data_IF_920491455465
#
_entry.id   IF_920491455465
#
_cell.length_a   1.000
_cell.length_b   1.000
_cell.length_c   1.000
_cell.angle_alpha   90.00
_cell.angle_beta   90.00
_cell.angle_gamma   90.00
#
_symmetry.space_group_name_H-M   'P 1'
#
loop_
_entity.id
_entity.type
_entity.pdbx_description
1 polymer ?
#
# COMPACT_ATOMS: atom_id res chain seq x y z
N UNK A 1 -2.63 62.25 -34.09
CA UNK A 1 -2.83 61.79 -32.81
C UNK A 1 -4.08 60.04 -32.95
N UNK A 2 -3.81 59.10 -34.05
CA UNK A 2 -4.98 57.83 -34.00
C UNK A 2 -4.11 56.49 -34.27
N UNK A 3 -3.73 55.83 -33.36
CA UNK A 3 -3.04 55.18 -33.68
C UNK A 3 -3.87 54.05 -32.07
N UNK A 4 -4.46 52.54 -32.36
CA UNK A 4 -4.49 51.94 -30.39
C UNK A 4 -5.89 52.16 -30.25
N UNK A 5 -6.46 51.58 -30.67
CA UNK A 5 -7.60 51.18 -30.32
C UNK A 5 -9.04 49.82 -30.64
N UNK A 6 -8.66 49.31 -31.22
CA UNK A 6 -8.68 48.09 -31.80
C UNK A 6 -8.65 46.73 -31.31
N UNK A 7 -7.28 46.89 -30.43
CA UNK A 7 -6.93 45.13 -29.91
C UNK A 7 -7.89 44.26 -28.53
N UNK A 8 -7.86 45.39 -28.11
CA UNK A 8 -8.47 45.36 -26.49
C UNK A 8 -10.14 44.52 -26.28
N UNK A 9 -10.67 44.27 -27.05
CA UNK A 9 -12.02 43.38 -27.27
C UNK A 9 -11.95 42.09 -27.60
N UNK A 10 -10.53 41.56 -28.26
CA UNK A 10 -11.11 40.10 -28.90
C UNK A 10 -10.74 39.22 -28.10
N UNK A 11 -9.86 39.67 -26.85
CA UNK A 11 -9.51 38.65 -25.77
C UNK A 11 -10.18 38.23 -24.35
N UNK A 12 -11.06 39.55 -24.20
CA UNK A 12 -12.22 39.02 -23.18
C UNK A 12 -13.01 38.38 -23.31
N UNK A 13 -13.69 38.03 -24.53
CA UNK A 13 -14.48 37.09 -24.84
C UNK A 13 -13.98 35.74 -24.86
N UNK A 14 -12.67 35.35 -25.50
CA UNK A 14 -11.89 34.17 -25.34
C UNK A 14 -11.82 33.54 -24.00
N UNK A 15 -11.54 34.32 -23.64
CA UNK A 15 -10.98 33.84 -22.15
C UNK A 15 -12.24 33.56 -21.22
N UNK A 16 -13.62 34.03 -21.21
CA UNK A 16 -14.92 33.62 -20.68
C UNK A 16 -14.98 32.68 -21.51
N UNK A 17 -15.15 32.31 -22.84
CA UNK A 17 -15.58 31.08 -23.39
C UNK A 17 -14.56 29.63 -23.11
N UNK A 18 -13.21 30.34 -23.08
CA UNK A 18 -12.75 28.82 -22.35
C UNK A 18 -13.09 28.65 -20.54
N UNK A 19 -13.20 29.39 -19.70
CA UNK A 19 -13.36 29.44 -18.79
C UNK A 19 -14.64 28.94 -18.56
N UNK A 20 -15.56 29.02 -19.67
CA UNK A 20 -17.08 28.25 -18.97
C UNK A 20 -16.89 27.04 -19.69
N UNK A 21 -15.75 26.19 -20.74
CA UNK A 21 -15.45 25.58 -21.14
C UNK A 21 -15.10 24.20 -20.81
N UNK A 22 -13.97 25.13 -19.56
CA UNK A 22 -13.20 24.50 -18.38
C UNK A 22 -14.32 23.62 -17.31
N UNK A 23 -15.17 24.68 -17.06
CA UNK A 23 -16.11 24.64 -15.84
C UNK A 23 -17.23 23.42 -16.57
N UNK A 24 -17.40 23.32 -17.55
CA UNK A 24 -18.52 22.36 -18.27
C UNK A 24 -17.73 21.04 -18.09
N UNK A 25 -16.32 20.99 -18.50
CA UNK A 25 -15.58 19.86 -18.70
C UNK A 25 -15.60 19.11 -17.03
N UNK A 26 -14.94 20.10 -16.30
CA UNK A 26 -15.22 19.74 -14.65
C UNK A 26 -16.16 19.10 -13.95
N UNK A 27 -17.63 19.92 -14.94
CA UNK A 27 -18.55 19.07 -14.36
C UNK A 27 -18.82 17.89 -14.85
N UNK A 28 -18.77 17.65 -16.49
CA UNK A 28 -18.89 16.32 -16.62
C UNK A 28 -17.60 15.06 -16.59
N UNK A 29 -16.80 15.44 -15.54
CA UNK A 29 -15.92 14.59 -14.81
C UNK A 29 -16.03 14.59 -13.84
N UNK A 30 -17.74 14.43 -13.35
CA UNK A 30 -18.11 14.33 -11.77
C UNK A 30 -17.80 12.77 -11.96
N UNK A 31 -17.29 11.82 -12.68
CA UNK A 31 -17.40 10.22 -12.25
C UNK A 31 -16.25 10.16 -11.38
N UNK A 32 -16.15 9.81 -9.92
CA UNK A 32 -14.60 9.12 -9.78
C UNK A 32 -13.84 8.47 -10.08
N UNK A 33 -12.90 9.77 -10.80
CA UNK A 33 -11.27 9.39 -10.74
C UNK A 33 -9.96 8.77 -10.17
N UNK A 34 -11.17 7.98 -9.65
CA UNK A 34 -10.10 7.00 -8.19
C UNK A 34 -9.24 6.26 -8.77
N UNK A 35 -8.44 6.95 -9.64
CA UNK A 35 -7.15 6.60 -10.52
C UNK A 35 -6.35 5.52 -9.79
N UNK A 36 -6.13 5.80 -8.23
CA UNK A 36 -5.31 5.11 -7.59
C UNK A 36 -6.28 3.60 -6.88
N UNK A 37 -7.33 3.78 -6.93
CA UNK A 37 -7.83 2.80 -6.35
C UNK A 37 -7.98 1.44 -7.84
N UNK A 38 -8.48 2.09 -8.57
CA UNK A 38 -8.30 1.51 -9.94
C UNK A 38 -7.16 0.71 -10.30
N UNK A 39 -5.90 1.63 -10.70
CA UNK A 39 -4.89 1.00 -11.20
C UNK A 39 -3.68 0.34 -9.80
N UNK A 40 -4.22 -0.02 -9.03
CA UNK A 40 -3.64 -0.51 -7.90
C UNK A 40 -4.18 -2.19 -7.70
N UNK A 41 -5.51 -2.01 -8.29
CA UNK A 41 -6.60 -3.51 -8.58
C UNK A 41 -6.05 -3.83 -9.65
N UNK A 42 -5.61 -3.17 -10.32
CA UNK A 42 -5.01 -3.56 -11.84
C UNK A 42 -3.86 -4.32 -11.98
N UNK A 43 -2.97 -3.44 -11.13
CA UNK A 43 -1.31 -4.04 -11.03
C UNK A 43 -0.87 -4.70 -9.84
N UNK A 44 -2.16 -4.70 -9.03
CA UNK A 44 -2.04 -6.02 -7.79
C UNK A 44 -2.24 -7.55 -8.55
N UNK A 45 -3.29 -7.12 -9.43
CA UNK A 45 -3.81 -9.00 -10.25
C UNK A 45 -2.80 -8.55 -11.18
N UNK A 46 -1.69 -8.36 -11.86
CA UNK A 46 -0.56 -8.63 -12.29
C UNK A 46 0.65 -9.19 -11.25
N UNK A 47 0.89 -8.88 -9.88
CA UNK A 47 1.80 -9.34 -8.87
C UNK A 47 0.74 -11.13 -8.41
N UNK A 48 -0.53 -10.65 -8.19
CA UNK A 48 -0.95 -12.34 -7.82
C UNK A 48 -0.86 -13.37 -9.64
N UNK A 49 -0.94 -12.69 -10.45
CA UNK A 49 -1.09 -13.67 -11.85
C UNK A 49 0.99 -14.08 -12.11
N UNK A 50 2.07 -13.67 -11.45
CA UNK A 50 2.98 -13.78 -11.31
C UNK A 50 3.40 -14.38 -10.61
N UNK A 51 2.98 -14.99 -9.20
CA UNK A 51 3.61 -15.57 -8.24
C UNK A 51 2.26 -16.23 -7.86
N UNK A 52 1.05 -17.30 -8.82
CA UNK A 52 0.47 -17.99 -8.06
C UNK A 52 0.16 -18.60 -7.55
N UNK A 53 1.67 -19.23 -7.01
CA UNK A 53 1.82 -20.67 -6.28
C UNK A 53 2.28 -20.44 -4.55
N UNK A 54 2.78 -18.56 -5.40
CA UNK A 54 2.68 -17.79 -3.15
C UNK A 54 1.39 -17.22 -2.87
N UNK A 55 0.44 -17.26 -3.84
CA UNK A 55 -0.97 -16.92 -2.79
C UNK A 55 -2.19 -17.96 -2.66
N UNK A 56 -2.18 -18.35 -1.39
CA UNK A 56 -3.00 -18.98 -0.58
C UNK A 56 -4.53 -18.57 0.18
N UNK A 57 -5.36 -19.18 -0.17
CA UNK A 57 -6.49 -19.09 1.16
C UNK A 57 -5.67 -19.19 2.99
N UNK A 58 -5.91 -18.45 3.39
CA UNK A 58 -5.75 -18.33 4.93
C UNK A 58 -7.36 -18.49 5.73
N UNK A 59 -7.16 -19.58 6.05
CA UNK A 59 -9.09 -20.08 6.77
C UNK A 59 -8.28 -19.05 8.22
N UNK A 60 -7.85 -19.54 8.70
CA UNK A 60 -7.53 -18.64 10.25
C UNK A 60 -7.89 -17.07 10.07
N UNK A 61 -7.70 -16.23 9.11
CA UNK A 61 -8.01 -14.92 9.17
C UNK A 61 -9.27 -14.76 8.27
N UNK A 62 -9.68 -15.47 7.62
CA UNK A 62 -10.91 -16.06 6.92
C UNK A 62 -10.46 -15.03 5.56
N UNK A 63 -9.26 -15.56 4.95
CA UNK A 63 -8.84 -14.66 3.85
C UNK A 63 -8.07 -15.50 2.73
N UNK A 64 -7.33 -14.20 2.89
CA UNK A 64 -6.00 -14.88 1.55
C UNK A 64 -4.58 -14.27 1.84
N UNK A 65 -3.36 -15.00 2.06
CA UNK A 65 -2.28 -14.44 2.19
C UNK A 65 -1.24 -14.74 0.53
N UNK A 66 -0.52 -13.79 0.69
CA UNK A 66 0.44 -13.66 -0.30
C UNK A 66 1.68 -13.65 0.54
N UNK A 67 2.77 -15.31 0.28
CA UNK A 67 4.12 -14.79 0.45
C UNK A 67 5.34 -14.80 -0.40
N UNK A 68 6.17 -13.95 0.33
CA UNK A 68 7.66 -13.76 -0.13
C UNK A 68 7.86 -14.62 -0.91
N UNK A 69 8.50 -14.26 -1.71
CA UNK A 69 9.47 -15.51 -2.74
C UNK A 69 10.49 -16.27 -1.27
N UNK A 70 11.23 -15.82 -0.86
CA UNK A 70 12.17 -16.49 0.28
C UNK A 70 11.09 -17.15 1.03
N UNK A 71 9.66 -17.19 1.63
CA UNK A 71 9.01 -17.51 2.21
C UNK A 71 9.04 -17.02 3.76
N UNK A 72 9.44 -16.02 4.11
CA UNK A 72 10.40 -15.39 5.72
C UNK A 72 8.76 -14.32 5.62
N UNK A 73 8.12 -14.07 5.26
CA UNK A 73 6.94 -12.69 5.43
C UNK A 73 6.11 -13.14 4.61
N UNK A 74 4.72 -12.87 4.66
CA UNK A 74 3.73 -13.13 4.30
C UNK A 74 2.81 -11.40 4.64
N UNK A 75 2.13 -11.06 3.11
CA UNK A 75 0.79 -10.34 3.43
C UNK A 75 -0.36 -10.60 3.65
N UNK A 76 -1.08 -10.99 4.27
CA UNK A 76 -2.46 -11.26 4.76
C UNK A 76 -3.62 -10.16 4.72
N UNK A 77 -5.03 -10.74 4.02
CA UNK A 77 -6.07 -9.64 4.07
C UNK A 77 -7.32 -10.31 3.74
N UNK A 78 -7.82 -10.29 5.00
CA UNK A 78 -9.47 -11.31 5.08
C UNK A 78 -10.45 -10.48 3.96
N UNK A 79 -11.09 -11.53 3.67
CA UNK A 79 -12.22 -11.70 2.59
C UNK A 79 -13.63 -11.02 3.16
N UNK A 80 -13.37 -11.32 4.66
CA UNK A 80 -14.34 -11.42 6.08
C UNK A 80 -14.30 -10.73 7.13
N UNK A 81 -14.50 -8.99 7.50
CA UNK A 81 -14.07 -8.61 8.22
C UNK A 81 -14.85 -8.91 9.53
N UNK A 82 -16.04 -9.66 9.52
CA UNK A 82 -16.89 -9.78 10.67
C UNK A 82 -16.35 -10.95 11.60
N UNK A 83 -15.25 -11.78 10.46
CA UNK A 83 -14.93 -13.05 10.89
C UNK A 83 -13.12 -13.04 11.16
N UNK A 84 -12.74 -12.26 10.61
CA UNK A 84 -11.01 -11.84 11.25
C UNK A 84 -10.96 -11.89 12.77
N UNK A 85 -9.76 -12.45 13.13
CA UNK A 85 -10.30 -12.36 14.79
C UNK A 85 -9.38 -11.41 15.32
N UNK A 86 -8.31 -10.90 14.79
CA UNK A 86 -7.55 -10.07 15.35
C UNK A 86 -7.24 -8.64 13.91
N UNK A 87 -6.53 -8.65 13.13
CA UNK A 87 -7.12 -8.17 11.82
C UNK A 87 -7.43 -8.26 10.86
N UNK A 88 -7.85 -7.26 10.04
CA UNK A 88 -8.33 -7.02 8.64
C UNK A 88 -7.03 -7.35 7.33
N UNK A 89 -6.22 -6.36 7.68
CA UNK A 89 -5.28 -6.20 6.74
C UNK A 89 -3.59 -6.59 8.13
N UNK A 90 -2.55 -7.54 7.52
CA UNK A 90 -1.51 -7.61 8.40
C UNK A 90 -0.19 -8.25 7.29
N UNK A 91 0.96 -8.16 8.07
CA UNK A 91 2.19 -8.79 7.61
C UNK A 91 2.02 -10.07 8.97
N UNK A 92 2.81 -11.10 8.49
CA UNK A 92 2.63 -12.34 9.33
C UNK A 92 4.55 -12.82 9.02
N UNK A 93 5.57 -12.61 9.88
CA UNK A 93 6.95 -13.00 9.44
C UNK A 93 7.44 -13.80 10.07
N UNK A 94 9.19 -14.40 9.71
CA UNK A 94 9.82 -14.65 11.05
C UNK A 94 10.15 -13.65 12.42
N UNK A 95 9.90 -14.21 13.31
CA UNK A 95 10.12 -13.31 14.67
C UNK A 95 11.90 -13.54 15.15
N UNK A 96 12.69 -14.67 14.37
CA UNK A 96 13.82 -14.89 14.67
C UNK A 96 14.93 -13.84 14.52
N UNK A 97 14.89 -12.91 13.47
CA UNK A 97 15.61 -11.98 13.44
C UNK A 97 15.74 -10.61 14.21
N UNK A 98 14.18 -10.56 14.31
CA UNK A 98 14.06 -9.55 15.59
C UNK A 98 14.41 -10.02 17.22
N UNK A 99 14.08 -10.90 17.25
CA UNK A 99 14.57 -12.18 18.51
C UNK A 99 16.20 -12.07 18.80
N UNK A 100 16.93 -12.17 18.07
CA UNK A 100 18.16 -12.20 17.70
C UNK A 100 19.22 -11.40 17.44
N UNK A 101 17.96 -9.69 17.18
CA UNK A 101 18.22 -8.91 17.59
C UNK A 101 17.83 -7.47 18.68
N UNK A 102 17.24 -8.56 19.66
CA UNK A 102 17.15 -8.23 21.07
C UNK A 102 15.50 -7.85 21.44
N UNK A 103 14.98 -8.03 20.56
CA UNK A 103 13.13 -8.04 20.80
C UNK A 103 12.79 -8.79 22.00
N UNK A 104 12.32 -7.91 22.64
CA UNK A 104 11.89 -8.39 24.24
C UNK A 104 9.82 -8.62 23.83
N UNK A 105 9.76 -9.49 23.40
CA UNK A 105 8.33 -9.98 22.82
C UNK A 105 7.28 -9.65 23.87
N UNK A 106 7.64 -9.11 25.19
CA UNK A 106 6.89 -9.02 26.16
C UNK A 106 5.94 -7.29 26.72
N UNK A 107 7.15 -6.64 25.52
CA UNK A 107 6.74 -5.26 25.65
C UNK A 107 6.48 -4.85 23.89
N UNK A 108 5.99 -5.83 23.45
CA UNK A 108 5.26 -5.78 22.07
C UNK A 108 3.89 -4.66 22.13
N UNK A 109 3.71 -3.75 21.73
CA UNK A 109 2.33 -3.34 22.16
C UNK A 109 1.42 -4.34 21.47
N UNK A 110 -0.29 -3.82 21.77
CA UNK A 110 -1.48 -4.27 21.07
C UNK A 110 -1.93 -4.92 19.92
N UNK A 111 -0.88 -3.51 19.15
CA UNK A 111 -1.18 -3.99 17.63
C UNK A 111 -0.43 -5.22 16.86
N UNK A 112 0.76 -5.61 17.80
CA UNK A 112 1.59 -7.12 17.31
C UNK A 112 1.47 -8.13 18.22
N UNK A 113 0.96 -9.63 17.47
CA UNK A 113 0.72 -10.23 18.24
C UNK A 113 2.57 -11.33 17.96
N UNK A 114 3.20 -12.14 19.20
CA UNK A 114 3.95 -13.02 18.74
C UNK A 114 3.48 -14.69 19.20
N UNK A 115 3.38 -15.51 18.15
CA UNK A 115 2.86 -16.77 18.45
C UNK A 115 3.78 -17.74 17.43
N UNK A 116 4.30 -19.37 18.14
CA UNK A 116 5.05 -20.09 17.31
C UNK A 116 5.91 -19.74 16.04
N UNK A 117 6.92 -18.98 16.93
CA UNK A 117 8.19 -18.54 15.93
C UNK A 117 7.91 -17.22 15.02
N UNK A 118 6.83 -17.04 15.31
CA UNK A 118 6.23 -15.75 14.12
C UNK A 118 5.51 -14.27 14.55
N UNK A 119 5.73 -13.39 14.07
CA UNK A 119 5.56 -12.05 14.52
C UNK A 119 4.15 -11.77 13.30
N UNK A 120 3.57 -11.52 14.24
CA UNK A 120 2.62 -10.74 13.08
C UNK A 120 1.79 -9.13 13.39
N UNK A 121 1.54 -7.90 12.71
CA UNK A 121 1.39 -6.89 12.79
C UNK A 121 0.24 -5.86 11.86
N UNK A 122 -0.99 -5.78 12.40
CA UNK A 122 -1.83 -5.03 11.41
C UNK A 122 -2.69 -4.23 12.26
N UNK A 123 -3.87 -4.15 11.28
CA UNK A 123 -5.09 -3.28 12.02
C UNK A 123 -6.51 -3.59 11.58
N UNK A 124 -7.29 -3.60 12.62
CA UNK A 124 -9.17 -3.91 12.14
C UNK A 124 -8.93 -2.81 11.10
N UNK A 125 -9.61 -2.94 9.64
CA UNK A 125 -10.13 -1.76 9.47
C UNK A 125 -11.59 -1.40 9.72
N UNK A 126 -12.06 -2.60 10.04
CA UNK A 126 -13.67 -2.71 10.15
C UNK A 126 -14.67 -3.73 11.33
N UNK A 127 -15.95 -3.79 10.88
CA UNK A 127 -16.54 -5.08 11.43
C UNK A 127 -17.52 -5.46 10.03
N UNK A 128 -17.07 -5.21 9.25
CA UNK A 128 -17.81 -5.44 7.75
C UNK A 128 -18.52 -6.86 7.63
N UNK A 129 -19.42 -7.35 7.34
CA UNK A 129 -19.58 -8.65 6.58
C UNK A 129 -19.37 -8.50 5.52
N UNK A 130 -18.62 -9.27 4.37
CA UNK A 130 -18.80 -9.34 2.56
C UNK A 130 -19.36 -10.02 2.74
N UNK A 131 -19.91 -9.26 0.60
CA UNK A 131 -20.92 -9.88 0.24
C UNK A 131 -19.88 -10.04 -1.95
N UNK A 132 -20.25 -11.31 -2.06
CA UNK A 132 -19.39 -11.58 -3.12
C UNK A 132 -20.75 -12.56 -4.08
N UNK A 133 -20.24 -12.25 -5.34
CA UNK A 133 -21.28 -13.21 -6.26
C UNK A 133 -20.46 -14.46 -6.61
N UNK A 134 -20.48 -15.29 -5.83
CA UNK A 134 -19.88 -16.76 -5.87
C UNK A 134 -18.47 -16.64 -4.54
N UNK A 135 -17.82 -17.60 -5.38
CA UNK A 135 -16.15 -17.83 -4.09
C UNK A 135 -15.83 -16.53 -4.35
N UNK A 136 -15.27 -15.77 -3.04
CA UNK A 136 -14.08 -14.83 -3.19
C UNK A 136 -13.19 -15.64 -3.73
N UNK A 137 -12.20 -14.15 -4.77
CA UNK A 137 -10.97 -14.66 -4.91
C UNK A 137 -10.05 -13.94 -4.30
N UNK A 138 -8.82 -14.22 -4.04
CA UNK A 138 -7.99 -13.02 -4.05
C UNK A 138 -8.03 -11.44 -4.15
N UNK A 139 -8.09 -11.32 -5.48
CA UNK A 139 -8.41 -9.98 -6.12
C UNK A 139 -10.12 -9.53 -5.71
N UNK A 140 -11.00 -10.16 -5.60
CA UNK A 140 -12.05 -9.91 -5.02
C UNK A 140 -12.36 -9.63 -3.59
N UNK A 141 -11.54 -10.19 -2.82
CA UNK A 141 -10.93 -9.66 -1.91
C UNK A 141 -10.51 -8.05 -1.57
N UNK A 142 -8.97 -8.32 -2.30
CA UNK A 142 -8.64 -7.23 -2.16
C UNK A 142 -9.61 -5.54 -2.61
N UNK A 143 -10.60 -5.98 -3.55
CA UNK A 143 -11.20 -5.30 -4.35
C UNK A 143 -12.70 -4.53 -3.08
N UNK A 144 -12.72 -5.37 -2.10
CA UNK A 144 -13.37 -4.55 -0.73
C UNK A 144 -13.01 -3.47 -0.35
N UNK A 145 -11.52 -3.97 0.14
CA UNK A 145 -10.74 -2.84 0.89
C UNK A 145 -10.67 -1.41 -0.21
N UNK A 146 -10.28 -1.66 -1.44
CA UNK A 146 -10.33 -0.46 -2.54
C UNK A 146 -11.98 0.02 -2.44
N UNK A 147 -13.03 -0.40 -2.29
CA UNK A 147 -14.29 -0.13 -2.43
C UNK A 147 -14.78 0.32 -1.22
N UNK A 148 -14.59 0.07 0.14
CA UNK A 148 -15.26 0.28 1.21
C UNK A 148 -14.43 1.14 2.21
N UNK A 149 -12.88 0.92 2.00
CA UNK A 149 -11.44 1.08 3.06
C UNK A 149 -10.58 2.06 1.97
N UNK A 150 -11.09 3.12 0.90
CA UNK A 150 -10.09 3.51 0.61
C UNK A 150 -9.13 4.29 0.83
N UNK A 151 -8.87 4.95 2.03
CA UNK A 151 -8.03 5.58 3.05
C UNK A 151 -7.17 5.16 3.22
N UNK A 152 -7.13 3.32 3.00
CA UNK A 152 -6.26 2.69 3.24
C UNK A 152 -5.04 2.42 2.54
N UNK A 153 -5.63 2.51 1.13
CA UNK A 153 -4.78 2.09 0.07
C UNK A 153 -3.81 3.76 -0.43
N UNK A 154 -2.92 3.39 -0.59
CA UNK A 154 -1.63 4.80 -0.85
C UNK A 154 -0.89 4.42 -2.23
N UNK A 155 -0.22 5.40 -2.85
CA UNK A 155 0.11 5.60 -3.84
C UNK A 155 1.94 6.42 -3.23
N UNK A 156 3.04 5.64 -3.69
CA UNK A 156 4.18 6.13 -3.25
C UNK A 156 4.66 6.27 -5.02
N UNK A 157 5.21 7.89 -4.35
CA UNK A 157 5.10 8.32 -5.53
C UNK A 157 6.81 8.04 -6.80
N UNK A 158 7.64 8.21 -5.43
CA UNK A 158 9.24 7.77 -5.62
C UNK A 158 9.25 6.54 -6.28
N UNK A 159 8.92 5.62 -5.49
CA UNK A 159 8.87 4.17 -6.24
C UNK A 159 7.82 3.48 -7.42
N UNK A 160 6.77 4.74 -7.58
CA UNK A 160 6.00 4.45 -8.57
C UNK A 160 4.78 2.79 -7.77
N UNK A 161 4.97 2.82 -6.91
CA UNK A 161 4.25 1.80 -6.16
C UNK A 161 2.39 1.93 -5.35
N UNK A 162 2.23 1.15 -5.45
CA UNK A 162 0.41 1.37 -5.07
C UNK A 162 1.03 0.08 -3.37
N UNK A 163 0.11 0.86 -2.44
CA UNK A 163 -0.18 -0.19 -0.81
C UNK A 163 -1.20 -0.45 0.11
N UNK A 164 -1.22 -1.36 0.72
CA UNK A 164 -1.93 -1.16 1.78
C UNK A 164 -1.35 -0.94 2.73
N UNK A 165 -2.03 -0.08 3.79
CA UNK A 165 -1.38 0.85 5.16
C UNK A 165 -1.81 -0.57 5.96
N UNK A 166 -1.42 -0.57 6.87
CA UNK A 166 -1.76 -1.81 7.63
C UNK A 166 -1.68 -1.22 9.43
N UNK A 167 -1.41 0.19 9.56
CA UNK A 167 -1.68 0.64 10.86
C UNK A 167 -0.17 0.98 10.96
N UNK A 168 -0.24 1.96 12.21
CA UNK A 168 1.04 2.17 12.91
C UNK A 168 2.46 2.22 11.90
N UNK A 169 2.27 3.01 10.87
CA UNK A 169 3.38 3.34 9.77
C UNK A 169 4.04 1.54 9.24
N UNK A 170 2.93 0.55 9.55
CA UNK A 170 3.96 -0.64 8.68
C UNK A 170 2.93 -0.70 7.23
N UNK A 171 3.52 -1.36 6.19
CA UNK A 171 2.22 -1.06 4.93
C UNK A 171 3.17 -2.67 4.17
N UNK A 172 2.44 -3.27 2.95
CA UNK A 172 2.61 -3.72 2.09
C UNK A 172 2.34 -2.93 0.20
N UNK A 173 3.45 -2.93 0.21
CA UNK A 173 3.52 -2.37 -1.68
C UNK A 173 3.87 -3.30 -2.60
N UNK A 174 3.50 -2.87 -3.67
CA UNK A 174 3.79 -2.95 -5.12
C UNK A 174 3.55 -1.97 -6.13
N UNK A 175 4.50 -2.59 -7.02
CA UNK A 175 4.32 -1.50 -8.28
C UNK A 175 3.70 -1.64 -8.79
N UNK A 176 3.46 -0.61 -9.50
CA UNK A 176 2.14 -0.47 -10.85
C UNK A 176 2.54 -0.68 -12.16
N UNK A 177 3.64 -0.80 -12.24
CA UNK A 177 4.54 -1.46 -13.77
C UNK A 177 5.77 -2.35 -13.10
N UNK A 178 5.60 -3.50 -13.22
CA UNK A 178 6.86 -4.60 -12.60
C UNK A 178 7.90 -4.27 -13.50
N UNK A 179 7.83 -3.76 -14.69
CA UNK A 179 9.48 -3.42 -15.83
C UNK A 179 9.69 -2.25 -15.48
N UNK A 180 9.07 -0.76 -15.30
CA UNK A 180 9.74 -0.34 -15.30
C UNK A 180 8.92 0.83 -14.01
N UNK A 181 10.10 1.97 -13.91
CA UNK A 181 9.44 3.01 -12.39
C UNK A 181 9.17 4.36 -13.38
N UNK A 182 7.67 4.36 -13.55
CA UNK A 182 7.09 5.66 -14.67
C UNK A 182 7.21 7.00 -13.92
N UNK A 183 8.18 6.99 -12.81
CA UNK A 183 8.97 8.63 -11.89
C UNK A 183 10.31 8.39 -12.69
N UNK A 184 10.93 7.78 -12.56
CA UNK A 184 12.49 7.42 -13.09
C UNK A 184 12.57 7.57 -14.44
N UNK A 185 12.01 6.78 -15.19
CA UNK A 185 12.14 5.57 -16.59
C UNK A 185 13.37 4.77 -16.58
N UNK A 186 13.41 4.38 -15.36
CA UNK A 186 13.98 3.28 -15.11
C UNK A 186 13.65 1.89 -14.92
N UNK A 187 13.94 0.52 -14.96
CA UNK A 187 13.78 -0.66 -14.02
C UNK A 187 13.24 -0.80 -13.01
N UNK A 188 12.27 -1.40 -13.09
CA UNK A 188 11.62 -1.56 -11.94
C UNK A 188 12.20 -2.86 -11.05
N UNK A 189 12.99 -2.38 -9.62
CA UNK A 189 13.57 -3.30 -9.02
C UNK A 189 13.18 -3.53 -7.99
N UNK A 190 12.20 -3.33 -7.72
CA UNK A 190 11.16 -3.52 -6.22
C UNK A 190 9.66 -4.11 -6.85
N UNK A 191 9.20 -5.00 -7.18
CA UNK A 191 8.34 -5.41 -7.35
C UNK A 191 6.78 -5.35 -6.04
N UNK A 192 7.36 -6.25 -5.00
CA UNK A 192 6.78 -6.18 -3.84
C UNK A 192 7.65 -5.73 -2.55
N UNK A 193 7.10 -4.58 -1.99
CA UNK A 193 7.92 -4.45 -0.11
C UNK A 193 7.12 -5.02 0.76
N UNK A 194 8.08 -5.38 1.63
CA UNK A 194 6.74 -5.52 2.77
C UNK A 194 7.97 -4.84 3.80
N UNK A 195 6.85 -3.63 3.99
CA UNK A 195 7.28 -2.45 5.28
C UNK A 195 6.78 -2.35 6.62
N UNK A 196 8.30 -2.07 7.73
CA UNK A 196 7.61 -2.18 9.42
C UNK A 196 7.96 -1.04 9.47
N UNK A 197 7.12 -0.55 10.24
CA UNK A 197 7.34 0.55 11.58
C UNK A 197 8.70 0.45 12.47
N UNK A 198 9.52 0.81 12.12
CA UNK A 198 11.15 0.40 13.40
C UNK A 198 10.71 0.76 14.91
N UNK A 199 10.03 1.66 14.84
CA UNK A 199 9.25 2.27 16.60
C UNK A 199 9.24 1.48 17.64
N UNK A 200 8.45 0.45 17.29
CA UNK A 200 7.79 -0.49 18.19
C UNK A 200 8.60 -1.54 18.41
N UNK A 201 8.92 -2.10 17.79
CA UNK A 201 10.25 -2.99 18.01
C UNK A 201 11.57 -2.64 18.35
N UNK A 202 11.63 -1.07 18.36
CA UNK A 202 13.29 -0.81 18.70
C UNK A 202 12.38 -0.36 20.01
N UNK A 203 11.67 0.12 20.70
CA UNK A 203 11.20 0.47 21.89
C UNK A 203 10.85 -1.22 22.56
N UNK A 204 10.66 -1.77 21.98
CA UNK A 204 10.80 -3.27 22.74
C UNK A 204 12.03 -3.91 22.80
N UNK A 205 13.11 -3.45 22.06
CA UNK A 205 14.48 -3.67 22.49
C UNK A 205 15.34 -3.87 21.24
N UNK A 206 15.09 -4.10 19.76
CA UNK A 206 15.40 -4.27 19.12
C UNK A 206 16.80 -3.34 18.64
N UNK A 207 17.56 -3.79 18.01
CA UNK A 207 18.51 -3.19 17.70
C UNK A 207 18.59 -3.53 15.99
N UNK A 208 18.31 -2.57 15.25
CA UNK A 208 17.58 -2.44 13.63
C UNK A 208 19.12 -3.04 13.13
N UNK A 209 19.55 -2.21 13.38
CA UNK A 209 21.57 -2.88 12.52
C UNK A 209 21.38 -4.11 12.46
N UNK A 210 21.10 -4.93 13.99
CA UNK A 210 21.67 -6.00 13.67
C UNK A 210 20.41 -7.22 13.11
N UNK A 211 19.32 -7.00 12.90
CA UNK A 211 17.99 -7.60 11.99
C UNK A 211 18.69 -7.96 10.75
N UNK A 212 18.71 -9.40 10.91
CA UNK A 212 18.97 -9.70 9.58
C UNK A 212 17.73 -10.14 8.65
N UNK A 213 18.32 -10.15 7.25
CA UNK A 213 16.84 -10.15 6.43
C UNK A 213 16.18 -8.90 6.10
N UNK A 214 16.34 -7.90 6.59
CA UNK A 214 15.60 -6.85 6.73
C UNK A 214 16.40 -5.35 6.47
N UNK A 215 16.16 -4.50 5.18
CA UNK A 215 17.19 -3.77 5.50
C UNK A 215 16.38 -2.28 5.90
N UNK A 216 17.31 -1.63 7.03
CA UNK A 216 17.05 -0.69 8.19
C UNK A 216 17.43 0.61 7.45
N UNK A 217 16.64 1.18 6.70
CA UNK A 217 17.07 2.39 5.51
C UNK A 217 15.98 3.55 5.95
N UNK A 218 16.12 4.97 5.87
CA UNK A 218 15.20 5.89 4.92
C UNK A 218 14.57 5.74 4.34
N UNK A 219 13.61 6.18 4.40
CA UNK A 219 12.27 6.03 2.80
C UNK A 219 11.60 8.11 3.06
N UNK A 220 11.57 8.63 1.94
CA UNK A 220 11.01 9.90 1.92
C UNK A 220 9.37 9.26 2.41
N UNK A 221 8.74 10.21 2.86
CA UNK A 221 7.56 9.33 3.67
C UNK A 221 6.53 11.07 3.22
N UNK A 222 5.69 11.17 1.87
CA UNK A 222 4.67 12.01 1.89
C UNK A 222 3.66 11.80 3.17
N UNK A 223 3.61 13.41 3.92
CA UNK A 223 2.66 13.11 5.05
C UNK A 223 2.57 14.36 4.72
N UNK A 224 0.55 15.09 4.76
CA UNK A 224 -0.15 16.45 4.98
C UNK A 224 0.82 17.52 3.37
N UNK A 225 1.78 17.01 2.51
CA UNK A 225 1.68 17.47 1.58
C UNK A 225 3.53 18.12 1.70
N UNK A 226 4.02 17.40 2.73
CA UNK A 226 5.38 17.37 3.02
C UNK A 226 6.20 16.19 3.04
N UNK A 227 7.45 16.41 2.44
CA UNK A 227 7.87 15.08 2.81
C UNK A 227 9.21 14.59 3.67
N UNK A 228 9.33 13.70 4.23
CA UNK A 228 10.02 13.81 5.50
C UNK A 228 10.83 12.42 5.32
N UNK A 229 12.03 12.26 5.84
CA UNK A 229 12.82 10.64 5.64
C UNK A 229 12.71 10.07 6.77
N UNK A 230 11.86 8.53 6.71
CA UNK A 230 11.80 8.36 8.23
C UNK A 230 12.56 6.60 7.73
N UNK A 231 13.28 6.60 9.06
CA UNK A 231 13.44 4.91 9.41
C UNK A 231 12.02 4.07 8.83
N UNK A 232 12.19 2.77 8.38
CA UNK A 232 11.78 1.79 7.86
C UNK A 232 12.62 0.13 7.92
N UNK A 233 11.69 -0.79 8.29
CA UNK A 233 12.64 -2.21 8.14
C UNK A 233 12.29 -2.38 6.66
N UNK A 234 12.61 -2.99 5.32
CA UNK A 234 12.28 -3.18 4.25
C UNK A 234 12.47 -4.26 4.01
N UNK A 235 11.61 -5.10 3.26
CA UNK A 235 11.78 -6.65 2.45
C UNK A 235 11.55 -6.78 1.46
N UNK A 236 12.16 -6.00 0.24
CA UNK A 236 11.69 -5.94 -1.17
C UNK A 236 12.09 -7.45 -1.54
N UNK A 237 11.40 -7.36 -3.15
CA UNK A 237 11.40 -8.34 -3.65
C UNK A 237 11.57 -8.21 -5.47
N UNK A 238 11.77 -8.32 -6.38
CA UNK A 238 12.16 -8.22 -7.84
C UNK A 238 11.27 -10.02 -8.16
N UNK A 239 10.17 -9.84 -8.83
CA UNK A 239 9.37 -11.24 -9.28
C UNK A 239 9.49 -11.57 -10.98
N UNK A 240 10.77 -10.72 -11.39
CA UNK A 240 10.61 -10.60 -12.98
C UNK A 240 12.70 -11.52 -13.34
#
# INVERSE_FOLDING_TARGET
MKKNKKVIIGIGAAVIAVAVIVIVVLKVVSGNLDVVGKESITSFEKVLNTIPDKVKADEMNAGWSLEAPDGSVRFIWSEDYSKSPLHDVMLEFDAAPFVNAGLDVSKLPENYAAYEGMLMVGIKLGSDEMTYQGNPTPLAAYEQIVKKYRSSINYHTALDHYGVKLGGGNMFEWAKDMAVNTATDKDQDKDIVFVLNPEPLIAAGVNPEQVEGWAYAQVPVEENGKTADVYKFLKPFNLQ
#
